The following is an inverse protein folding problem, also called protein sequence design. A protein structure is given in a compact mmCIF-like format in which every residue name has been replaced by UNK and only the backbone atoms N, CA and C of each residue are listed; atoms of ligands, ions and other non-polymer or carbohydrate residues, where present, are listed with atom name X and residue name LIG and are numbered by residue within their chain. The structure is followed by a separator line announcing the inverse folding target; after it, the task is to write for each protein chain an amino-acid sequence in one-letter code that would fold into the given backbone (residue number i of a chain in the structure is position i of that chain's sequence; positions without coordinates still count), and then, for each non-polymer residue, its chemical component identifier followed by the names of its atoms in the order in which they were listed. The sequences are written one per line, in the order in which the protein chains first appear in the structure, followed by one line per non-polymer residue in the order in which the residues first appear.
data_IF_885947907757
#
_entry.id   IF_885947907757
#
_cell.length_a   1.000
_cell.length_b   1.000
_cell.length_c   1.000
_cell.angle_alpha   90.00
_cell.angle_beta   90.00
_cell.angle_gamma   90.00
#
_symmetry.space_group_name_H-M   'P 1'
#
loop_
_entity.id
_entity.type
_entity.pdbx_description
1 polymer ?
#
# COMPACT_ATOMS: atom_id res chain seq x y z
N UNK A 1 41.10 33.38 11.94
CA UNK A 1 39.86 32.95 10.39
C UNK A 1 40.62 31.19 10.80
N UNK A 2 39.26 30.57 11.47
CA UNK A 2 39.59 29.30 11.96
C UNK A 2 38.80 28.30 10.87
N UNK A 3 39.84 27.91 10.23
CA UNK A 3 39.40 26.49 9.38
C UNK A 3 38.34 25.20 10.23
N UNK A 4 37.43 25.28 9.70
CA UNK A 4 36.66 24.20 10.10
C UNK A 4 36.96 23.01 9.83
N UNK A 5 37.93 21.79 10.46
CA UNK A 5 38.13 20.36 10.14
C UNK A 5 36.58 19.58 9.67
N UNK A 6 36.75 19.27 8.54
CA UNK A 6 35.33 18.41 8.14
C UNK A 6 36.15 17.10 8.30
N UNK A 7 35.95 16.22 9.07
CA UNK A 7 36.56 14.89 9.35
C UNK A 7 34.95 14.08 9.28
N UNK A 8 34.59 14.09 8.05
CA UNK A 8 33.56 13.06 7.67
C UNK A 8 34.21 11.93 7.62
N UNK A 9 34.84 10.85 8.64
CA UNK A 9 35.16 9.57 8.80
C UNK A 9 34.07 8.70 8.76
N UNK A 10 32.87 8.46 8.12
CA UNK A 10 32.44 7.60 7.41
C UNK A 10 33.17 6.21 7.04
N UNK A 11 33.45 5.41 8.29
CA UNK A 11 34.24 3.90 7.88
C UNK A 11 33.56 3.17 7.16
N UNK A 12 34.49 3.07 5.79
CA UNK A 12 33.96 1.92 4.68
C UNK A 12 33.94 0.49 4.95
N UNK A 13 33.31 -0.07 6.24
CA UNK A 13 33.24 -1.49 6.26
C UNK A 13 31.85 -1.77 4.40
N UNK A 14 32.40 -2.45 3.72
CA UNK A 14 32.08 -2.68 3.05
C UNK A 14 30.76 -3.67 3.07
N UNK A 15 29.54 -3.20 3.74
CA UNK A 15 28.73 -4.20 4.04
C UNK A 15 27.83 -4.58 2.91
N UNK A 16 27.94 -5.87 2.53
CA UNK A 16 27.34 -6.76 1.50
C UNK A 16 25.60 -6.51 1.99
N UNK A 17 24.61 -5.60 1.00
CA UNK A 17 23.31 -5.79 1.19
C UNK A 17 22.34 -6.21 0.19
N UNK A 18 22.33 -7.49 0.43
CA UNK A 18 20.69 -7.98 -0.49
C UNK A 18 19.87 -7.63 -0.70
N UNK A 19 19.09 -6.94 -1.84
CA UNK A 19 18.03 -6.37 -1.75
C UNK A 19 16.95 -7.47 -3.18
N UNK A 20 15.58 -7.78 -2.54
CA UNK A 20 15.08 -9.15 -3.11
C UNK A 20 13.65 -8.03 -4.04
N UNK A 21 13.57 -8.33 -5.04
CA UNK A 21 12.43 -7.72 -6.10
C UNK A 21 11.70 -8.79 -5.96
N UNK A 22 10.40 -8.26 -5.93
CA UNK A 22 9.54 -8.89 -6.20
C UNK A 22 8.28 -8.50 -7.33
N UNK A 23 8.17 -8.99 -8.49
CA UNK A 23 7.72 -8.46 -9.81
C UNK A 23 5.97 -9.28 -9.49
N UNK A 24 4.79 -7.67 -9.57
CA UNK A 24 3.63 -8.47 -9.57
C UNK A 24 2.69 -7.54 -10.62
N UNK A 25 2.30 -8.60 -11.29
CA UNK A 25 1.08 -8.30 -12.18
C UNK A 25 -0.02 -9.31 -11.76
N UNK A 26 -1.15 -8.33 -12.36
CA UNK A 26 -2.51 -8.91 -11.80
C UNK A 26 -3.19 -8.94 -10.52
N UNK A 27 -4.10 -9.61 -10.31
CA UNK A 27 -4.46 -9.85 -8.84
C UNK A 27 -3.54 -11.13 -8.05
N UNK A 28 -3.34 -10.45 -7.25
CA UNK A 28 -2.22 -10.98 -6.07
C UNK A 28 -2.98 -12.07 -5.55
N UNK A 29 -2.79 -13.09 -4.97
CA UNK A 29 -2.95 -14.35 -3.85
C UNK A 29 -2.47 -13.56 -2.98
N UNK A 30 -3.25 -12.99 -1.44
CA UNK A 30 -2.87 -12.33 -0.67
C UNK A 30 -3.15 -13.24 0.80
N UNK A 31 -2.19 -13.52 1.68
CA UNK A 31 -3.11 -13.47 3.32
C UNK A 31 -2.47 -13.04 4.37
N UNK A 32 -3.17 -12.81 5.19
CA UNK A 32 -2.79 -11.79 6.47
C UNK A 32 -3.63 -12.71 7.76
N UNK A 33 -2.45 -12.65 8.63
CA UNK A 33 -2.77 -13.60 9.84
C UNK A 33 -2.32 -13.29 10.81
N UNK A 34 -2.39 -13.47 11.79
CA UNK A 34 -1.95 -13.23 13.45
C UNK A 34 -0.97 -14.11 14.05
N UNK A 35 0.11 -14.26 14.65
CA UNK A 35 0.69 -15.51 15.32
C UNK A 35 1.12 -14.99 16.66
N UNK A 36 0.47 -15.91 18.06
CA UNK A 36 0.87 -15.88 19.18
C UNK A 36 0.15 -14.28 19.81
N UNK A 37 -0.93 -13.61 19.71
CA UNK A 37 -1.66 -12.29 20.15
C UNK A 37 -1.68 -12.73 21.29
N UNK A 38 -1.10 -11.54 21.96
CA UNK A 38 -0.94 -11.24 23.71
C UNK A 38 0.47 -11.79 23.77
N UNK A 39 1.36 -12.03 23.42
CA UNK A 39 2.64 -12.47 23.57
C UNK A 39 3.84 -11.72 23.10
N UNK A 40 4.71 -11.49 23.97
CA UNK A 40 6.25 -11.02 23.75
C UNK A 40 6.68 -11.76 22.17
N UNK A 41 6.14 -12.66 21.72
CA UNK A 41 6.57 -13.48 20.29
C UNK A 41 5.68 -13.24 19.34
N UNK A 42 4.52 -12.01 19.79
CA UNK A 42 3.50 -12.04 18.72
C UNK A 42 3.68 -11.22 17.08
N UNK A 43 3.38 -11.71 16.33
CA UNK A 43 3.56 -11.42 14.91
C UNK A 43 2.24 -10.98 13.59
N UNK A 44 1.77 -10.55 12.66
CA UNK A 44 1.08 -9.91 11.82
C UNK A 44 2.04 -10.04 10.65
N UNK A 45 1.72 -11.81 9.99
CA UNK A 45 1.90 -11.91 8.88
C UNK A 45 1.84 -11.75 7.64
N UNK A 46 2.03 -10.97 6.64
CA UNK A 46 1.69 -10.96 5.35
C UNK A 46 1.94 -12.10 3.95
N UNK A 47 1.33 -12.60 3.29
CA UNK A 47 1.95 -13.08 2.00
C UNK A 47 1.14 -12.75 1.23
N UNK A 48 2.03 -12.20 -0.04
CA UNK A 48 2.00 -11.82 -1.16
C UNK A 48 2.54 -12.56 -2.39
N UNK A 49 2.23 -13.41 -3.21
CA UNK A 49 2.69 -14.91 -3.83
C UNK A 49 3.17 -15.45 -2.95
N UNK A 50 5.03 -15.05 -3.43
CA UNK A 50 5.82 -16.41 -2.63
C UNK A 50 6.84 -15.31 -1.75
N UNK A 51 6.27 -14.17 -1.28
CA UNK A 51 6.68 -13.44 -0.02
C UNK A 51 6.14 -13.61 1.04
N UNK A 52 6.75 -13.32 1.98
CA UNK A 52 6.13 -13.79 3.30
C UNK A 52 6.82 -12.49 4.02
N UNK A 53 6.35 -11.49 5.07
CA UNK A 53 6.85 -10.62 5.24
C UNK A 53 5.81 -10.92 7.06
N UNK A 54 6.95 -11.29 8.19
CA UNK A 54 6.04 -10.83 9.39
C UNK A 54 6.51 -9.64 10.17
N UNK A 55 5.49 -8.77 10.73
CA UNK A 55 5.72 -7.85 11.20
C UNK A 55 5.35 -7.78 12.58
N UNK A 56 6.33 -7.36 13.43
CA UNK A 56 6.50 -7.54 15.19
C UNK A 56 6.03 -6.59 15.80
N UNK A 57 5.60 -5.08 14.99
CA UNK A 57 5.16 -3.99 16.07
C UNK A 57 3.79 -3.11 14.97
N UNK A 58 3.08 -2.99 15.71
CA UNK A 58 2.27 -1.73 15.02
C UNK A 58 2.46 -0.04 14.06
N UNK A 59 3.65 0.14 14.53
CA UNK A 59 4.05 0.87 13.97
C UNK A 59 4.64 0.09 12.40
N UNK A 60 5.15 -0.59 12.40
CA UNK A 60 5.93 -1.24 10.88
C UNK A 60 4.73 -1.21 9.91
N UNK A 61 3.55 -1.75 11.31
CA UNK A 61 2.51 -2.39 9.71
C UNK A 61 2.20 -1.24 9.24
N UNK A 62 1.76 -0.08 10.22
CA UNK A 62 1.11 1.71 9.81
C UNK A 62 2.24 2.24 8.83
N UNK A 63 3.50 2.06 8.90
CA UNK A 63 4.35 2.70 8.14
C UNK A 63 4.17 1.22 6.45
N UNK A 64 4.04 0.34 6.52
CA UNK A 64 3.70 -0.21 5.30
C UNK A 64 2.65 0.21 4.56
N UNK A 65 2.03 0.35 5.07
CA UNK A 65 0.44 0.64 5.13
C UNK A 65 0.17 2.30 4.69
N UNK A 66 0.79 3.15 5.32
CA UNK A 66 1.18 4.58 4.69
C UNK A 66 2.08 4.64 3.20
N UNK A 67 3.21 3.93 3.16
CA UNK A 67 4.01 3.56 2.08
C UNK A 67 2.86 3.08 0.75
N UNK A 68 2.28 2.16 0.91
CA UNK A 68 1.40 2.03 0.08
C UNK A 68 0.00 2.86 -0.64
N UNK A 69 -0.20 3.32 0.47
CA UNK A 69 -1.44 4.75 0.24
C UNK A 69 -0.72 5.62 -0.21
N UNK A 70 0.12 6.36 -0.22
CA UNK A 70 0.97 7.31 -0.74
C UNK A 70 1.53 6.92 -2.35
N UNK A 71 1.15 5.54 -2.76
CA UNK A 71 1.21 5.30 -4.29
C UNK A 71 0.03 5.20 -4.28
N UNK A 72 -1.23 5.80 -4.17
CA UNK A 72 -2.63 5.47 -4.95
C UNK A 72 -2.48 6.37 -6.04
N UNK A 73 -1.82 7.31 -5.99
CA UNK A 73 -2.06 8.87 -6.95
C UNK A 73 -1.38 8.39 -8.04
N UNK A 74 0.05 7.78 -7.96
CA UNK A 74 0.95 7.55 -9.05
C UNK A 74 0.24 5.77 -9.57
N UNK A 75 -0.12 5.33 -9.05
CA UNK A 75 -0.93 3.71 -9.27
C UNK A 75 -2.31 3.97 -10.70
N UNK A 76 -2.39 5.29 -10.92
CA UNK A 76 -3.41 5.80 -11.25
C UNK A 76 -2.70 5.71 -13.14
N UNK A 77 -1.63 5.78 -12.95
CA UNK A 77 -0.86 5.73 -14.03
C UNK A 77 -0.02 4.30 -14.76
N UNK A 78 -0.46 3.37 -14.04
CA UNK A 78 -0.27 1.80 -13.94
C UNK A 78 -1.00 1.40 -14.98
N UNK A 79 -1.01 0.61 -16.21
CA UNK A 79 -1.40 -0.32 -16.94
C UNK A 79 -2.86 -0.75 -15.87
N UNK A 80 -4.49 -0.96 -16.58
CA UNK A 80 -5.09 -1.32 -16.07
C UNK A 80 -5.28 -3.38 -16.33
N UNK A 81 -3.95 -3.62 -17.17
CA UNK A 81 -3.94 -5.05 -17.40
C UNK A 81 -2.64 -4.73 -17.45
N UNK A 82 -1.17 -5.27 -17.06
CA UNK A 82 0.04 -5.86 -16.93
C UNK A 82 -0.06 -7.58 -17.89
N UNK A 83 1.41 -6.82 -18.15
CA UNK A 83 1.91 -8.85 -19.01
C UNK A 83 1.81 -9.71 -18.08
N UNK A 84 1.57 -10.69 -17.96
CA UNK A 84 1.68 -11.87 -17.31
C UNK A 84 3.03 -12.66 -17.65
N UNK A 85 3.18 -12.78 -19.00
CA UNK A 85 4.28 -13.42 -19.55
C UNK A 85 5.61 -13.30 -18.61
N UNK A 86 5.55 -11.49 -17.99
CA UNK A 86 6.51 -11.12 -16.96
C UNK A 86 7.04 -11.86 -16.04
N UNK A 87 5.96 -12.43 -15.41
CA UNK A 87 6.20 -13.13 -14.21
C UNK A 87 6.02 -14.83 -14.20
N UNK A 88 5.63 -15.29 -15.14
CA UNK A 88 5.59 -16.56 -15.50
C UNK A 88 6.87 -17.48 -15.09
N UNK A 89 6.50 -18.38 -14.36
CA UNK A 89 7.11 -19.72 -13.91
C UNK A 89 8.19 -20.61 -14.99
N UNK A 90 9.18 -20.10 -14.59
CA UNK A 90 10.72 -20.76 -15.44
C UNK A 90 10.76 -22.10 -15.41
N UNK A 91 9.97 -22.96 -16.56
CA UNK A 91 10.08 -24.56 -16.26
C UNK A 91 11.30 -24.96 -15.55
N UNK A 92 11.52 -25.74 -14.95
CA UNK A 92 11.93 -26.73 -13.97
C UNK A 92 13.11 -25.78 -13.29
N UNK A 93 12.43 -24.59 -12.82
CA UNK A 93 12.97 -23.90 -11.91
C UNK A 93 11.93 -23.64 -10.35
N UNK A 94 12.34 -23.81 -9.28
CA UNK A 94 11.29 -24.19 -8.15
C UNK A 94 11.01 -22.15 -8.04
N UNK A 95 10.29 -22.17 -7.66
CA UNK A 95 9.32 -20.32 -7.32
C UNK A 95 10.18 -19.74 -6.39
N UNK A 96 10.88 -19.26 -5.78
CA UNK A 96 11.53 -18.32 -5.08
C UNK A 96 10.55 -18.01 -3.89
N UNK A 97 10.58 -18.77 -2.64
CA UNK A 97 10.11 -17.63 -1.72
C UNK A 97 10.78 -16.85 -0.92
N UNK A 98 10.69 -15.83 -0.38
CA UNK A 98 10.94 -14.84 0.73
C UNK A 98 10.64 -14.27 1.63
N UNK A 99 11.54 -14.51 2.89
CA UNK A 99 10.97 -14.34 4.06
C UNK A 99 11.73 -12.73 4.76
N UNK A 100 10.75 -12.03 5.12
CA UNK A 100 11.19 -10.83 5.80
C UNK A 100 10.63 -10.82 6.97
N UNK A 101 11.61 -10.28 8.09
CA UNK A 101 11.46 -9.87 9.63
C UNK A 101 11.10 -8.45 9.49
N UNK A 102 10.21 -7.64 10.03
CA UNK A 102 10.33 -6.08 9.95
C UNK A 102 9.87 -5.88 11.25
N UNK A 103 10.03 -5.36 11.82
CA UNK A 103 10.66 -4.36 13.43
C UNK A 103 10.49 -3.01 13.21
N UNK A 104 10.45 -2.55 13.82
CA UNK A 104 11.14 -0.80 13.91
C UNK A 104 11.16 0.23 12.62
N UNK A 105 10.10 0.23 12.10
CA UNK A 105 9.37 1.03 10.89
C UNK A 105 10.35 0.82 9.70
N UNK A 106 11.12 -0.32 9.36
CA UNK A 106 12.05 -0.38 7.79
C UNK A 106 11.84 0.58 6.87
N UNK A 107 12.68 1.26 6.56
CA UNK A 107 12.35 1.98 5.28
C UNK A 107 11.95 1.45 4.01
N UNK A 108 10.26 2.83 3.96
CA UNK A 108 9.22 2.21 3.56
C UNK A 108 8.97 3.31 2.41
N UNK A 109 8.84 3.01 1.23
CA UNK A 109 8.41 4.42 0.01
C UNK A 109 7.90 3.59 -1.64
N UNK A 110 7.39 4.77 -1.99
CA UNK A 110 6.98 4.41 -3.87
C UNK A 110 7.64 5.35 -4.29
N UNK A 111 7.66 5.10 -5.25
CA UNK A 111 8.33 5.79 -6.89
C UNK A 111 7.64 5.28 -8.20
N UNK A 112 7.46 5.57 -8.73
CA UNK A 112 6.92 5.64 -10.42
C UNK A 112 8.07 5.60 -11.14
N UNK A 113 7.69 4.59 -11.73
CA UNK A 113 9.26 4.38 -13.38
C UNK A 113 8.53 4.67 -14.50
N UNK A 114 9.17 5.59 -14.99
CA UNK A 114 8.76 5.54 -16.34
C UNK A 114 9.97 5.40 -17.12
N UNK A 115 10.29 4.86 -17.98
CA UNK A 115 11.22 4.47 -19.21
C UNK A 115 10.44 4.44 -20.78
N UNK A 116 11.08 5.60 -21.56
CA UNK A 116 10.56 5.62 -23.23
C UNK A 116 10.62 3.98 -23.38
N UNK A 117 8.95 4.07 -24.18
CA UNK A 117 9.02 2.80 -24.78
C UNK A 117 8.70 1.58 -23.84
N UNK A 118 8.61 1.53 -22.59
CA UNK A 118 8.38 0.76 -21.78
C UNK A 118 6.61 1.47 -20.59
N UNK A 119 5.94 -0.11 -20.77
CA UNK A 119 4.91 0.41 -19.11
C UNK A 119 5.15 1.06 -18.48
N UNK A 120 4.59 2.02 -17.44
CA UNK A 120 4.74 2.77 -16.40
C UNK A 120 4.94 1.52 -15.11
N UNK A 121 5.76 1.44 -14.30
CA UNK A 121 5.66 0.44 -13.15
C UNK A 121 5.50 1.27 -11.98
N UNK A 122 5.00 0.58 -11.07
CA UNK A 122 5.54 1.47 -9.34
C UNK A 122 6.48 0.37 -8.82
N UNK A 123 7.28 1.04 -8.34
CA UNK A 123 8.39 0.54 -7.23
C UNK A 123 8.24 1.41 -5.99
N UNK A 124 7.28 -0.26 -5.23
CA UNK A 124 7.36 0.12 -3.53
C UNK A 124 8.25 -0.68 -2.92
N UNK A 125 9.40 0.58 -1.75
CA UNK A 125 9.84 -0.32 -1.01
C UNK A 125 10.01 -0.97 0.56
N UNK A 126 9.59 -1.70 0.87
CA UNK A 126 9.67 -1.97 2.00
C UNK A 126 10.90 -2.50 2.84
N UNK A 127 11.52 -2.27 3.49
CA UNK A 127 13.14 -2.25 3.79
C UNK A 127 13.74 -3.16 2.94
N UNK A 128 14.09 -4.63 2.99
CA UNK A 128 14.84 -4.80 2.11
C UNK A 128 13.97 -5.75 0.96
N UNK A 129 12.79 -5.50 0.79
CA UNK A 129 11.82 -6.38 -0.32
C UNK A 129 11.52 -5.03 -0.83
N UNK A 130 11.56 -5.11 -2.29
CA UNK A 130 11.05 -4.12 -3.32
C UNK A 130 10.36 -4.84 -4.01
N UNK A 131 8.45 -4.13 -4.10
CA UNK A 131 8.17 -4.73 -5.35
C UNK A 131 7.76 -3.89 -6.39
N UNK A 132 8.33 -4.64 -7.23
CA UNK A 132 7.49 -4.23 -8.96
C UNK A 132 6.33 -4.07 -9.41
N UNK A 133 5.24 -3.50 -9.07
CA UNK A 133 4.01 -3.14 -9.37
C UNK A 133 4.12 -2.78 -10.99
N UNK A 134 3.32 -4.00 -11.67
CA UNK A 134 2.90 -3.57 -12.97
C UNK A 134 1.55 -2.98 -13.53
N UNK A 135 0.38 -3.27 -12.58
CA UNK A 135 -1.08 -3.19 -12.75
C UNK A 135 -1.42 -2.85 -11.73
N UNK A 136 -2.85 -2.30 -11.90
CA UNK A 136 -3.96 -1.70 -11.00
C UNK A 136 -4.37 -3.19 -9.93
N UNK A 137 -4.61 -3.99 -11.05
CA UNK A 137 -5.24 -5.31 -9.88
C UNK A 137 -3.80 -5.40 -9.03
N UNK A 138 -2.74 -5.54 -9.05
CA UNK A 138 -1.44 -5.93 -8.58
C UNK A 138 -1.35 -5.06 -7.47
N UNK A 139 -1.63 -3.56 -7.61
CA UNK A 139 -1.52 -2.42 -6.44
C UNK A 139 -2.81 -2.58 -5.36
N UNK A 140 -3.66 -2.67 -5.98
CA UNK A 140 -5.14 -2.84 -5.19
C UNK A 140 -5.30 -3.94 -4.20
N UNK A 141 -4.89 -5.32 -4.98
CA UNK A 141 -4.60 -6.13 -4.07
C UNK A 141 -4.18 -6.40 -2.59
N UNK A 142 -2.51 -6.13 -2.96
CA UNK A 142 -1.61 -5.47 -1.97
C UNK A 142 -1.80 -4.30 -1.40
N UNK A 143 -2.27 -3.67 -1.90
CA UNK A 143 -2.83 -2.31 -0.73
C UNK A 143 -3.83 -2.97 0.17
N UNK A 144 -4.44 -3.41 -0.17
CA UNK A 144 -5.97 -4.15 0.47
C UNK A 144 -5.50 -5.24 1.70
N UNK A 145 -4.03 -5.81 1.27
CA UNK A 145 -3.58 -6.82 2.49
C UNK A 145 -2.99 -6.33 3.09
N UNK A 146 -2.04 -5.01 3.14
CA UNK A 146 -1.70 -4.11 4.27
C UNK A 146 -2.92 -3.02 5.22
N UNK A 147 -3.27 -2.82 4.44
CA UNK A 147 -4.67 -2.36 5.33
C UNK A 147 -5.58 -3.43 6.33
N UNK A 148 -5.20 -4.74 5.64
CA UNK A 148 -5.78 -5.55 6.62
C UNK A 148 -4.76 -6.02 7.59
N UNK A 149 -3.27 -5.94 7.54
CA UNK A 149 -2.46 -6.26 8.46
C UNK A 149 -2.54 -5.37 9.58
N UNK A 150 -2.31 -3.78 9.27
CA UNK A 150 -2.48 -2.41 10.12
C UNK A 150 -3.63 -3.05 11.10
N UNK A 151 -5.13 -2.77 10.47
CA UNK A 151 -5.97 -3.52 11.40
C UNK A 151 -5.84 -4.50 12.15
N UNK A 152 -4.94 -5.58 11.91
CA UNK A 152 -5.05 -6.85 12.45
C UNK A 152 -3.98 -6.59 13.68
N UNK A 153 -2.76 -5.76 13.11
CA UNK A 153 -1.65 -5.60 14.13
C UNK A 153 -2.60 -4.56 15.40
N UNK A 154 -3.07 -3.49 15.04
CA UNK A 154 -4.01 -2.48 16.21
C UNK A 154 -4.48 -3.58 16.97
N UNK A 155 -4.44 -4.97 16.85
CA UNK A 155 -5.43 -5.88 17.41
C UNK A 155 -4.59 -6.78 18.27
N UNK A 156 -3.18 -7.15 17.77
CA UNK A 156 -2.32 -7.95 18.45
C UNK A 156 -1.35 -7.35 19.37
N UNK A 157 -0.63 -6.04 18.50
CA UNK A 157 -0.21 -5.69 19.81
C UNK A 157 -0.95 -4.13 19.85
N UNK A 158 -0.89 -4.34 21.34
CA UNK A 158 -1.95 -3.30 22.21
C UNK A 158 -0.86 -1.82 22.74
N UNK A 159 -1.42 -1.00 22.70
CA UNK A 159 0.01 0.17 22.74
C UNK A 159 0.28 0.13 24.21
N UNK A 160 1.37 0.36 24.42
CA UNK A 160 2.05 0.37 25.91
C UNK A 160 1.44 1.76 26.56
N UNK A 161 1.49 1.77 27.60
CA UNK A 161 0.73 2.85 28.35
C UNK A 161 1.65 3.74 28.11
N UNK A 162 3.18 3.81 28.06
CA UNK A 162 3.99 5.09 27.68
C UNK A 162 3.57 5.36 26.71
N UNK A 163 3.36 4.42 25.09
CA UNK A 163 2.57 4.79 24.07
C UNK A 163 1.53 5.76 24.01
N UNK A 164 0.90 5.31 24.67
CA UNK A 164 -1.01 6.52 24.62
C UNK A 164 -0.20 7.83 25.31
N UNK A 165 0.20 7.91 26.51
CA UNK A 165 0.92 8.86 27.35
C UNK A 165 1.63 9.70 26.08
N UNK A 166 2.49 9.42 25.76
CA UNK A 166 3.68 10.13 24.33
C UNK A 166 2.26 10.43 23.59
N UNK A 167 1.33 9.74 22.71
CA UNK A 167 0.62 9.98 21.79
C UNK A 167 -0.14 11.48 22.53
N UNK A 168 -0.82 11.20 23.45
CA UNK A 168 -1.41 12.24 24.36
C UNK A 168 -1.34 13.62 24.67
N UNK A 169 0.26 13.40 24.89
CA UNK A 169 0.90 14.65 24.73
C UNK A 169 1.26 15.37 23.50
N UNK A 170 1.61 14.34 22.72
CA UNK A 170 1.45 15.36 21.27
C UNK A 170 0.79 15.60 20.82
N UNK A 171 -0.79 15.06 20.85
CA UNK A 171 -2.23 15.58 20.45
C UNK A 171 -2.26 17.09 21.15
N UNK A 172 -2.14 17.17 22.60
CA UNK A 172 -1.68 17.96 23.26
C UNK A 172 -1.32 19.41 22.93
N UNK A 173 0.08 18.84 22.39
CA UNK A 173 1.12 19.74 22.29
C UNK A 173 0.43 20.16 20.57
N UNK A 174 -0.63 19.83 20.11
CA UNK A 174 -0.63 20.08 18.76
C UNK A 174 -1.45 20.72 18.51
N UNK A 175 -2.33 21.05 19.84
CA UNK A 175 -3.40 21.39 19.78
C UNK A 175 -2.98 23.39 20.40
N UNK A 176 -2.22 22.85 21.15
CA UNK A 176 -1.56 24.31 21.63
C UNK A 176 -0.55 25.23 20.78
N UNK A 177 0.51 24.50 19.92
CA UNK A 177 0.49 24.90 18.56
C UNK A 177 0.25 25.04 17.12
N UNK A 178 -0.45 24.73 17.08
CA UNK A 178 -1.67 25.15 16.18
C UNK A 178 -2.00 26.76 15.72
N UNK A 179 -1.88 27.07 14.79
CA UNK A 179 -1.91 28.73 14.76
C UNK A 179 -2.98 29.13 14.91
N UNK A 180 -3.38 30.03 15.76
CA UNK A 180 -5.01 30.31 15.75
C UNK A 180 -5.22 31.53 14.20
N UNK A 181 -6.64 30.35 13.84
CA UNK A 181 -6.68 30.37 11.94
C UNK A 181 -7.15 29.10 11.42
N UNK A 182 -7.03 27.88 11.79
CA UNK A 182 -6.71 26.40 11.42
C UNK A 182 -8.55 26.29 11.38
N UNK A 183 -9.09 27.01 12.32
CA UNK A 183 -10.43 26.38 13.47
C UNK A 183 -11.67 26.98 12.56
N UNK A 184 -11.50 27.88 11.54
CA UNK A 184 -12.92 28.44 11.03
C UNK A 184 -12.94 28.70 9.54
N UNK A 185 -13.20 27.68 9.12
CA UNK A 185 -14.24 27.58 7.97
C UNK A 185 -14.75 26.31 6.88
N UNK A 186 -15.56 25.67 7.76
CA UNK A 186 -16.24 24.83 7.22
C UNK A 186 -18.03 25.07 6.85
N UNK A 187 -17.49 25.83 5.54
CA UNK A 187 -18.71 26.28 5.11
C UNK A 187 -20.16 25.20 4.91
N UNK A 188 -21.28 25.48 5.92
CA UNK A 188 -22.35 25.08 6.21
C UNK A 188 -23.40 25.35 4.98
N UNK A 189 -22.79 24.33 4.05
CA UNK A 189 -23.82 24.73 2.83
C UNK A 189 -25.16 24.13 2.84
N UNK A 190 -25.84 24.80 3.62
CA UNK A 190 -27.51 24.67 3.63
C UNK A 190 -27.50 25.35 2.46
N UNK A 191 -27.82 24.28 1.21
CA UNK A 191 -29.00 24.95 -0.15
C UNK A 191 -30.12 24.26 -0.14
N UNK A 192 -31.19 24.93 -0.18
CA UNK A 192 -32.54 24.07 0.34
C UNK A 192 -32.83 23.13 -1.21
N UNK A 193 -33.83 22.52 -0.82
CA UNK A 193 -34.52 22.21 -1.69
C UNK A 193 -35.64 22.70 -2.16
N UNK A 194 -34.99 22.76 -3.75
CA UNK A 194 -35.99 23.67 -4.89
C UNK A 194 -36.50 22.15 -5.92
N UNK A 195 -38.03 21.29 -5.07
CA UNK A 195 -38.70 20.35 -6.48
C UNK A 195 -39.19 20.95 -6.95
N UNK A 196 -38.75 20.71 -8.27
CA UNK A 196 -38.87 21.12 -9.91
C UNK A 196 -39.63 19.73 -10.13
N UNK A 197 -41.01 19.90 -10.25
CA UNK A 197 -41.41 18.75 -11.09
C UNK A 197 -41.65 18.25 -12.20
N UNK A 198 -41.55 16.92 -12.79
CA UNK A 198 -41.90 16.33 -13.90
C UNK A 198 -41.45 16.84 -15.33
N UNK A 199 -41.53 16.01 -16.85
CA UNK A 199 -42.71 15.05 -16.69
C UNK A 199 -41.44 13.84 -16.84
N UNK A 200 -42.28 12.79 -17.31
CA UNK A 200 -42.28 11.45 -17.54
C UNK A 200 -41.98 11.47 -19.37
N UNK A 201 -40.91 10.41 -20.11
CA UNK A 201 -40.71 10.33 -21.47
C UNK A 201 -40.27 8.99 -21.14
N UNK A 202 -41.25 7.88 -21.78
CA UNK A 202 -40.74 7.03 -22.85
C UNK A 202 -39.82 6.00 -22.43
N UNK A 203 -40.21 4.73 -22.39
CA UNK A 203 -39.77 3.49 -22.69
C UNK A 203 -39.31 3.29 -24.30
N UNK A 204 -38.04 2.77 -24.32
CA UNK A 204 -38.00 2.37 -25.61
C UNK A 204 -38.27 0.65 -25.15
N UNK A 205 -39.00 -0.09 -26.06
CA UNK A 205 -39.42 -1.25 -26.47
C UNK A 205 -38.19 -2.32 -26.83
N UNK A 206 -38.21 -3.34 -26.21
CA UNK A 206 -36.94 -4.52 -26.72
C UNK A 206 -37.00 -4.62 -28.24
N UNK A 207 -36.05 -4.73 -28.94
CA UNK A 207 -36.14 -4.83 -30.46
C UNK A 207 -35.92 -6.43 -30.65
N UNK A 208 -37.03 -7.24 -30.70
CA UNK A 208 -36.70 -8.87 -31.26
C UNK A 208 -35.85 -8.68 -32.45
N UNK A 209 -34.87 -10.35 -32.01
CA UNK A 209 -33.95 -10.53 -32.90
C UNK A 209 -34.76 -11.62 -33.71
N UNK A 210 -34.55 -11.27 -35.01
CA UNK A 210 -35.16 -12.85 -35.73
C UNK A 210 -34.41 -13.68 -35.92
N UNK A 211 -34.85 -14.83 -36.13
CA UNK A 211 -34.21 -16.41 -36.23
C UNK A 211 -34.43 -16.12 -37.48
N UNK A 212 -32.76 -16.03 -38.32
CA UNK A 212 -32.65 -17.00 -39.77
C UNK A 212 -31.84 -18.35 -39.09
N UNK A 213 -32.25 -19.30 -39.45
CA UNK A 213 -32.92 -20.18 -40.88
C UNK A 213 -31.89 -20.72 -41.12
N UNK A 214 -31.52 -22.47 -40.58
CA UNK A 214 -31.26 -23.56 -41.19
C UNK A 214 -31.16 -24.04 -42.21
N UNK A 215 -30.83 -24.22 -43.23
CA UNK A 215 -31.06 -24.88 -44.66
C UNK A 215 -29.94 -25.60 -44.66
N UNK A 216 -30.53 -27.22 -44.93
CA UNK A 216 -30.02 -28.28 -45.68
C UNK A 216 -27.97 -28.08 -45.59
#
# INVERSE_FOLDING_TARGET
MVKRVEESRMSRNGGQAIKVVVSLVGPQETSVQAHRPGTDGAAVSVRVGGSLIYIHDAETAATFRRAWESGVRQARSLPVQGDLTRVMPVSGLAEPAVMMEAAESPPAGARMERRPGHPSRLWMTLGRIGFDVHDHAAFHSTLAAFRRADRLAAKVFPPTPEQRACEQAARTAGRLFAPPGAAADRPTAGRPTAAVARPAAARPLPRARPAIGRAV
#
